data_IF_580524479962
#
_entry.id   IF_580524479962
#
_cell.length_a   1.000
_cell.length_b   1.000
_cell.length_c   1.000
_cell.angle_alpha   90.00
_cell.angle_beta   90.00
_cell.angle_gamma   90.00
#
_symmetry.space_group_name_H-M   'P 1'
#
loop_
_entity.id
_entity.type
_entity.pdbx_description
1 polymer ?
#
# COMPACT_ATOMS: atom_id res chain seq x y z
N UNK A 1 6.24 19.74 -5.45
CA UNK A 1 5.89 18.73 -5.49
C UNK A 1 4.82 18.22 -5.05
N UNK A 2 3.75 17.09 -6.02
CA UNK A 2 2.72 17.29 -5.60
C UNK A 2 2.08 16.72 -4.22
N UNK A 3 1.36 17.55 -3.42
CA UNK A 3 1.32 16.88 -1.91
C UNK A 3 0.36 16.03 -2.20
N UNK A 4 0.12 15.25 -1.02
CA UNK A 4 -0.57 13.93 -0.93
C UNK A 4 -1.77 14.06 0.21
N UNK A 5 -2.46 14.39 -0.04
CA UNK A 5 -4.04 14.67 1.39
C UNK A 5 -4.82 13.26 1.53
N UNK A 6 -5.32 13.24 3.13
CA UNK A 6 -6.23 12.19 2.92
C UNK A 6 -7.49 12.86 3.35
N UNK A 7 -8.53 12.55 2.81
CA UNK A 7 -9.81 13.14 2.96
C UNK A 7 -10.44 12.32 4.09
N UNK A 8 -10.99 13.11 5.59
CA UNK A 8 -10.84 12.25 7.16
C UNK A 8 -12.49 11.55 6.69
N UNK A 9 -13.05 12.19 5.37
CA UNK A 9 -14.53 11.57 5.71
C UNK A 9 -14.56 10.12 5.55
N UNK A 10 -15.68 9.08 6.08
CA UNK A 10 -15.90 7.99 6.60
C UNK A 10 -16.94 7.89 5.76
N UNK A 11 -16.91 6.72 4.63
CA UNK A 11 -17.95 6.32 3.67
C UNK A 11 -19.03 5.52 4.98
N UNK A 12 -20.40 5.41 4.35
CA UNK A 12 -21.07 4.86 5.12
C UNK A 12 -20.40 3.01 5.14
N UNK A 13 -20.08 2.40 3.59
CA UNK A 13 -19.49 0.50 3.51
C UNK A 13 -18.67 1.06 4.29
N UNK A 14 -17.68 1.86 4.16
CA UNK A 14 -15.87 2.24 5.71
C UNK A 14 -16.53 2.04 6.80
N UNK A 15 -17.64 2.90 7.53
CA UNK A 15 -18.63 2.85 8.83
C UNK A 15 -18.51 1.59 8.70
N UNK A 16 -19.66 0.78 7.84
CA UNK A 16 -19.79 -0.44 8.35
C UNK A 16 -19.35 -1.71 8.46
N UNK A 17 -18.29 -1.88 7.75
CA UNK A 17 -16.88 -2.71 7.78
C UNK A 17 -16.23 -2.48 9.07
N UNK A 18 -15.75 -1.24 9.32
CA UNK A 18 -15.29 -0.93 10.68
C UNK A 18 -15.86 -1.48 12.12
N UNK A 19 -17.65 -1.06 12.30
CA UNK A 19 -18.29 -1.38 13.36
C UNK A 19 -18.27 -2.67 14.08
N UNK A 20 -17.46 -3.69 13.65
CA UNK A 20 -17.26 -4.94 14.16
C UNK A 20 -15.80 -4.54 15.05
N UNK A 21 -14.97 -3.36 15.01
CA UNK A 21 -13.66 -3.28 15.35
C UNK A 21 -13.94 -1.91 16.55
N UNK A 22 -14.80 -1.32 16.36
CA UNK A 22 -14.85 -0.13 16.74
C UNK A 22 -14.63 -0.03 18.21
N UNK A 23 -15.44 -0.83 19.19
CA UNK A 23 -14.89 -1.29 20.95
C UNK A 23 -13.61 -1.77 21.31
N UNK A 24 -13.47 -2.18 20.61
CA UNK A 24 -11.68 -2.87 20.56
C UNK A 24 -10.56 -1.57 20.42
N UNK A 25 -10.93 -1.01 19.36
CA UNK A 25 -10.17 0.34 18.83
C UNK A 25 -10.63 1.57 19.87
N UNK A 26 -11.75 1.36 20.47
CA UNK A 26 -12.11 2.43 21.53
C UNK A 26 -10.93 2.19 22.86
N UNK A 27 -11.18 0.88 23.05
CA UNK A 27 -10.49 -0.07 24.68
C UNK A 27 -8.66 0.55 23.96
N UNK A 28 -8.43 0.34 23.49
CA UNK A 28 -6.85 0.19 22.44
C UNK A 28 -6.38 1.89 21.78
N UNK A 29 -6.34 2.55 22.99
CA UNK A 29 -6.09 3.92 21.99
C UNK A 29 -4.84 4.05 21.33
N UNK A 30 -3.50 2.92 21.34
CA UNK A 30 -2.66 3.39 20.87
C UNK A 30 -1.80 1.71 19.71
N UNK A 31 -3.48 0.84 19.33
CA UNK A 31 -3.68 -0.05 18.88
C UNK A 31 -3.72 0.59 17.37
N UNK A 32 -2.90 -1.02 16.42
CA UNK A 32 -2.65 -1.27 15.33
C UNK A 32 -3.19 -1.83 14.83
N UNK A 33 -4.42 -1.80 13.69
CA UNK A 33 -4.91 -2.61 12.68
C UNK A 33 -4.77 -2.65 11.07
N UNK A 34 -4.69 -4.14 10.52
CA UNK A 34 -4.15 -4.27 9.66
C UNK A 34 -5.16 -4.53 8.60
N UNK A 35 -5.26 -3.45 7.78
CA UNK A 35 -6.62 -3.79 6.52
C UNK A 35 -5.58 -3.51 5.66
N UNK A 36 -6.72 -3.52 4.37
CA UNK A 36 -6.49 -3.65 2.94
C UNK A 36 -7.68 -2.54 2.67
N UNK A 37 -6.87 -1.59 2.00
CA UNK A 37 -7.93 -0.51 1.50
C UNK A 37 -7.78 -0.15 0.51
N UNK A 38 -9.04 0.35 -0.14
CA UNK A 38 -9.16 0.70 -1.41
C UNK A 38 -9.35 2.40 -1.36
N UNK A 39 -8.41 2.93 -2.47
CA UNK A 39 -8.13 4.33 -2.59
C UNK A 39 -8.86 5.04 -3.83
N UNK A 40 -9.60 6.44 -3.39
CA UNK A 40 -10.18 6.68 -4.32
C UNK A 40 -9.39 8.46 -4.62
N UNK A 41 -9.76 8.90 -5.70
CA UNK A 41 -9.46 10.40 -5.81
C UNK A 41 -10.44 10.55 -5.60
N UNK A 42 -10.15 11.96 -4.61
CA UNK A 42 -11.67 12.73 -3.92
C UNK A 42 -11.58 14.63 -4.59
N UNK A 43 -10.44 15.34 -4.93
CA UNK A 43 -10.07 16.37 -5.23
C UNK A 43 -8.72 16.65 -5.52
N UNK A 44 -8.88 17.72 -6.58
CA UNK A 44 -6.90 18.35 -7.25
C UNK A 44 -7.63 19.82 -6.78
N UNK A 45 -6.12 20.11 -6.28
CA UNK A 45 -5.76 21.53 -6.08
C UNK A 45 -4.77 21.79 -6.99
N UNK A 46 -4.77 23.07 -8.11
CA UNK A 46 -3.97 23.48 -8.94
C UNK A 46 -3.47 24.98 -8.10
N UNK A 47 -2.57 25.14 -8.03
CA UNK A 47 -2.23 26.28 -7.79
C UNK A 47 -2.45 27.55 -8.97
N UNK A 48 -2.95 28.63 -8.33
CA UNK A 48 -2.59 29.79 -9.22
C UNK A 48 -1.45 30.29 -9.57
N UNK A 49 -0.65 31.07 -10.38
CA UNK A 49 0.31 31.43 -10.67
C UNK A 49 1.18 32.90 -9.66
N UNK A 50 0.75 33.08 -8.75
CA UNK A 50 1.46 33.63 -7.86
C UNK A 50 0.71 32.98 -6.77
N UNK A 51 0.04 31.68 -6.32
CA UNK A 51 0.20 31.53 -5.16
C UNK A 51 1.40 30.34 -4.99
N UNK A 52 2.28 30.94 -3.99
CA UNK A 52 3.03 30.04 -3.20
C UNK A 52 2.22 28.87 -2.35
N UNK A 53 1.93 27.83 -3.27
CA UNK A 53 1.69 26.26 -2.98
C UNK A 53 1.77 25.71 -3.87
N UNK A 54 1.73 24.84 -3.35
CA UNK A 54 2.08 23.14 -4.11
C UNK A 54 0.88 22.32 -4.65
N UNK A 55 0.69 22.29 -5.71
CA UNK A 55 -0.15 20.95 -6.31
C UNK A 55 -0.59 19.96 -5.25
N UNK A 56 -1.69 19.60 -5.20
CA UNK A 56 -2.31 18.75 -4.23
C UNK A 56 -3.36 18.01 -4.85
N UNK A 57 -3.59 16.62 -4.43
CA UNK A 57 -4.30 15.52 -4.65
C UNK A 57 -4.86 15.08 -3.23
N UNK A 58 -6.09 15.36 -3.19
CA UNK A 58 -6.65 14.57 -1.55
C UNK A 58 -7.27 13.12 -2.57
N UNK A 59 -6.70 12.15 -1.29
CA UNK A 59 -7.34 10.73 -2.04
C UNK A 59 -8.78 10.39 -0.50
N UNK A 60 -9.40 9.40 -0.98
CA UNK A 60 -10.36 8.60 -0.01
C UNK A 60 -10.38 7.31 0.03
N UNK A 61 -10.35 6.66 1.61
CA UNK A 61 -10.56 5.43 1.59
C UNK A 61 -12.20 5.19 1.10
N UNK A 62 -12.31 4.64 0.23
CA UNK A 62 -13.65 3.91 -0.23
C UNK A 62 -14.11 2.33 -0.32
N UNK A 63 -12.95 1.63 0.38
CA UNK A 63 -13.32 0.10 0.89
C UNK A 63 -12.27 -0.22 1.52
N UNK A 64 -12.67 -1.01 2.32
CA UNK A 64 -11.73 -1.53 3.26
C UNK A 64 -12.15 -2.87 3.95
N UNK A 65 -11.06 -3.95 4.46
CA UNK A 65 -11.23 -4.61 4.89
C UNK A 65 -9.91 -4.84 5.92
N UNK A 66 -10.43 -5.57 7.25
CA UNK A 66 -9.89 -4.76 8.73
C UNK A 66 -9.57 -6.87 8.69
N UNK A 67 -8.24 -7.15 9.34
CA UNK A 67 -7.82 -8.36 9.72
C UNK A 67 -8.87 -9.09 11.07
N UNK A 68 -9.66 -9.50 10.83
CA UNK A 68 -10.34 -10.31 12.02
C UNK A 68 -9.55 -11.02 13.00
N UNK A 69 -8.72 -11.37 13.01
CA UNK A 69 -7.63 -12.45 13.79
C UNK A 69 -6.28 -12.22 13.42
N UNK A 70 -5.53 -12.80 14.33
CA UNK A 70 -4.11 -12.53 14.21
C UNK A 70 -3.32 -13.23 12.79
N UNK A 71 -3.75 -14.32 12.79
CA UNK A 71 -3.86 -14.96 11.37
C UNK A 71 -3.56 -14.48 10.42
N UNK A 72 -4.39 -13.89 9.90
CA UNK A 72 -4.88 -12.89 8.74
C UNK A 72 -4.43 -11.60 8.90
N UNK A 73 -3.72 -10.94 10.37
CA UNK A 73 -3.24 -9.69 10.95
C UNK A 73 -2.26 -10.28 10.14
N UNK A 74 -1.11 -11.46 10.31
CA UNK A 74 0.27 -11.69 10.10
C UNK A 74 -0.14 -11.53 8.42
N UNK A 75 -0.39 -12.13 7.78
CA UNK A 75 -0.90 -12.10 6.24
C UNK A 75 -0.63 -10.67 5.80
N UNK A 76 -1.74 -10.27 5.99
CA UNK A 76 -1.51 -9.06 5.37
C UNK A 76 0.11 -8.52 6.01
N UNK A 77 0.31 -8.36 7.29
CA UNK A 77 1.77 -7.87 6.93
C UNK A 77 3.01 -8.52 5.98
N UNK A 78 2.79 -9.51 6.18
CA UNK A 78 3.61 -10.58 5.21
C UNK A 78 3.38 -9.57 3.60
N UNK A 79 2.33 -9.22 3.16
CA UNK A 79 1.66 -8.81 2.23
C UNK A 79 2.45 -7.42 1.97
N UNK A 80 2.43 -6.54 2.73
CA UNK A 80 2.63 -4.96 3.07
C UNK A 80 4.18 -5.05 3.00
N UNK A 81 5.02 -6.01 3.31
CA UNK A 81 6.10 -6.16 3.40
C UNK A 81 6.85 -6.49 1.98
N UNK A 82 6.19 -7.24 1.85
CA UNK A 82 6.57 -7.74 -0.03
C UNK A 82 6.39 -6.52 -1.14
N UNK A 83 4.90 -5.68 -0.58
CA UNK A 83 5.06 -4.68 -1.69
C UNK A 83 6.09 -3.44 -1.64
N UNK A 84 6.15 -3.31 -0.08
CA UNK A 84 7.56 -2.55 0.14
C UNK A 84 8.42 -2.74 -0.42
N UNK A 85 9.28 -4.29 -0.46
CA UNK A 85 10.44 -4.59 -1.04
C UNK A 85 10.01 -4.65 -2.35
N UNK A 86 9.13 -4.67 -3.22
CA UNK A 86 9.25 -4.44 -4.44
C UNK A 86 8.92 -2.88 -5.01
N UNK A 87 8.55 -2.20 -4.26
CA UNK A 87 8.42 -0.89 -4.24
C UNK A 87 10.44 -0.17 -3.85
N UNK A 88 10.95 -0.85 -3.08
CA UNK A 88 12.22 -0.08 -2.57
C UNK A 88 13.33 -1.16 -3.79
N UNK A 89 13.21 -2.25 -3.96
CA UNK A 89 14.16 -3.23 -5.14
C UNK A 89 14.15 -2.16 -6.64
N UNK A 90 13.04 -1.62 -6.95
CA UNK A 90 12.65 -0.94 -8.33
C UNK A 90 14.28 -0.26 -8.27
N UNK A 91 15.66 -0.53 -9.20
CA UNK A 91 16.66 0.17 -8.70
C UNK A 91 17.83 -1.09 -8.43
N UNK A 92 17.30 -1.89 -7.90
CA UNK A 92 18.22 -3.33 -7.36
C UNK A 92 19.32 -3.91 -8.67
N UNK A 93 19.79 -4.72 -8.33
CA UNK A 93 20.71 -5.67 -9.97
C UNK A 93 19.55 -6.62 -10.42
N UNK A 94 18.69 -7.45 -9.67
CA UNK A 94 17.25 -7.97 -9.70
C UNK A 94 16.50 -7.62 -10.78
N UNK A 95 16.34 -6.56 -10.80
CA UNK A 95 15.78 -5.65 -12.08
C UNK A 95 16.29 -5.29 -13.43
N UNK A 96 17.66 -5.18 -13.33
CA UNK A 96 18.42 -4.84 -14.77
C UNK A 96 19.09 -6.52 -15.25
N UNK A 97 18.38 -7.79 -14.96
CA UNK A 97 18.55 -8.74 -15.59
C UNK A 97 17.20 -9.99 -16.20
N UNK A 98 16.85 -9.42 -17.15
CA UNK A 98 15.99 -10.06 -18.08
C UNK A 98 16.69 -11.06 -18.47
N UNK A 99 16.54 -12.24 -18.21
CA UNK A 99 17.35 -13.23 -19.06
C UNK A 99 18.56 -14.28 -18.37
N UNK A 100 17.99 -14.68 -17.09
CA UNK A 100 18.59 -15.54 -16.91
C UNK A 100 19.65 -16.88 -17.78
N UNK A 101 19.99 -16.87 -18.43
CA UNK A 101 19.89 -18.10 -19.65
C UNK A 101 20.90 -18.95 -19.19
N UNK A 102 21.13 -19.89 -18.14
CA UNK A 102 22.03 -20.97 -18.34
C UNK A 102 22.86 -20.71 -18.60
N UNK A 103 23.93 -20.94 -17.42
CA UNK A 103 25.42 -21.43 -17.01
C UNK A 103 25.20 -22.79 -16.79
N UNK A 104 24.81 -24.03 -17.36
CA UNK A 104 25.00 -25.18 -16.70
C UNK A 104 24.44 -26.31 -17.66
N UNK A 105 25.38 -26.26 -18.93
CA UNK A 105 25.74 -27.68 -19.79
C UNK A 105 27.11 -27.21 -20.77
N UNK A 106 28.37 -27.20 -20.21
CA UNK A 106 29.62 -27.10 -20.79
C UNK A 106 30.26 -27.91 -20.39
N UNK A 107 30.02 -28.97 -20.12
CA UNK A 107 30.47 -30.82 -19.62
C UNK A 107 30.23 -31.64 -20.14
N UNK A 108 29.99 -32.24 -21.59
CA UNK A 108 30.24 -33.36 -22.12
C UNK A 108 30.24 -33.20 -23.58
N UNK A 109 31.69 -33.07 -24.06
CA UNK A 109 31.90 -33.35 -25.55
C UNK A 109 33.80 -33.79 -25.57
N UNK A 110 34.38 -34.60 -25.42
CA UNK A 110 35.76 -35.27 -25.48
C UNK A 110 35.76 -36.59 -24.82
N UNK A 111 35.40 -37.46 -25.71
CA UNK A 111 36.30 -38.33 -26.81
C UNK A 111 37.69 -38.06 -26.32
#
# INVERSE_FOLDING_TARGET
MTDIKIDGKVLADVAAALAPHADHMFKQRAGRWMAVVEIAHAERTEPGPEEDRDPSVKIRVVGIEVAGDEFTDERLRQVQQDMYRQRTNAGTLDSLMPGATRIGSLFNDAA
#
